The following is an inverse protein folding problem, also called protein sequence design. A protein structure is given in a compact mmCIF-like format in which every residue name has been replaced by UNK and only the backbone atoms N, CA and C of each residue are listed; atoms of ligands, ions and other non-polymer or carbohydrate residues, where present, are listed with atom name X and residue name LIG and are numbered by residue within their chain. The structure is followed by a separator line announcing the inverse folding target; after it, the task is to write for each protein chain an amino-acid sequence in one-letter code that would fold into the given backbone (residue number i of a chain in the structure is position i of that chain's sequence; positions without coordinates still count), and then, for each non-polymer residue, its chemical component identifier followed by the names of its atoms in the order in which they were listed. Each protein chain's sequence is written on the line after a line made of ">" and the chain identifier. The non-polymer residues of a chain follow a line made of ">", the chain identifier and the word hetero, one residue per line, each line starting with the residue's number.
data_IF_810965864361
#
_entry.id   IF_810965864361
#
_cell.length_a   1.000
_cell.length_b   1.000
_cell.length_c   1.000
_cell.angle_alpha   90.00
_cell.angle_beta   90.00
_cell.angle_gamma   90.00
#
_symmetry.space_group_name_H-M   'P 1'
#
loop_
_entity.id
_entity.type
_entity.pdbx_description
1 polymer ?
#
# COMPACT_ATOMS: atom_id res chain seq x y z
N UNK A 1 -22.08 22.62 4.11
CA UNK A 1 -22.11 20.72 4.47
C UNK A 1 -21.25 20.40 3.47
N UNK A 2 -19.98 19.55 3.32
CA UNK A 2 -19.85 18.67 1.96
C UNK A 2 -20.35 17.78 2.03
N UNK A 3 -20.43 17.07 0.64
CA UNK A 3 -20.96 15.57 0.51
C UNK A 3 -19.81 14.76 0.99
N UNK A 4 -20.18 14.21 1.52
CA UNK A 4 -19.11 13.32 2.36
C UNK A 4 -19.15 11.77 1.30
N UNK A 5 -19.81 11.61 0.53
CA UNK A 5 -19.86 10.80 -0.77
C UNK A 5 -18.97 11.18 -1.40
N UNK A 6 -18.46 12.01 -1.81
CA UNK A 6 -17.43 11.92 -2.79
C UNK A 6 -16.21 11.69 -2.55
N UNK A 7 -15.21 10.96 -3.27
CA UNK A 7 -13.99 10.50 -2.79
C UNK A 7 -13.00 11.71 -2.70
N UNK A 8 -12.08 11.85 -1.86
CA UNK A 8 -11.10 12.67 -1.27
C UNK A 8 -10.45 12.89 -2.54
N UNK A 9 -10.17 13.56 -3.36
CA UNK A 9 -9.06 13.83 -4.42
C UNK A 9 -7.51 13.85 -3.28
N UNK A 10 -7.07 12.94 -3.32
CA UNK A 10 -5.66 12.44 -2.64
C UNK A 10 -4.16 13.29 -3.88
N UNK A 11 -5.00 13.66 -4.81
CA UNK A 11 -4.24 13.56 -5.57
C UNK A 11 -3.83 14.90 -5.67
N UNK A 12 -2.66 15.84 -4.80
CA UNK A 12 -2.23 17.03 -5.95
C UNK A 12 -0.96 16.55 -6.24
N UNK A 13 -0.95 16.82 -7.48
CA UNK A 13 0.72 16.26 -8.20
C UNK A 13 1.96 17.19 -6.90
N UNK A 14 2.57 17.12 -6.50
CA UNK A 14 3.79 17.36 -6.12
C UNK A 14 4.55 17.47 -7.55
N UNK A 15 3.95 18.41 -8.64
CA UNK A 15 5.35 18.60 -9.79
C UNK A 15 6.82 19.12 -9.25
N UNK A 16 7.62 18.10 -8.98
CA UNK A 16 8.74 18.12 -8.71
C UNK A 16 9.63 17.75 -7.65
N UNK A 17 9.43 16.43 -7.11
CA UNK A 17 10.01 15.48 -6.51
C UNK A 17 10.55 14.08 -7.51
N UNK A 18 11.29 14.46 -8.45
CA UNK A 18 11.98 13.52 -8.67
C UNK A 18 12.97 12.30 -7.84
N UNK A 19 12.85 11.40 -8.24
CA UNK A 19 13.87 10.13 -7.24
C UNK A 19 15.42 11.14 -6.17
N UNK A 20 15.68 11.94 -6.53
CA UNK A 20 16.68 12.53 -5.45
C UNK A 20 16.22 13.85 -5.10
N UNK A 21 15.86 13.46 -3.33
CA UNK A 21 15.83 14.01 -2.06
C UNK A 21 16.63 13.78 -1.18
N UNK A 22 18.04 14.34 -0.91
CA UNK A 22 18.71 14.17 0.24
C UNK A 22 18.07 13.20 1.23
N UNK A 23 16.83 13.66 1.36
CA UNK A 23 15.74 12.29 2.26
C UNK A 23 15.33 10.92 1.94
N UNK A 24 15.78 10.86 0.62
CA UNK A 24 15.43 9.60 0.20
C UNK A 24 16.81 8.72 0.36
N UNK A 25 18.06 9.41 -0.08
CA UNK A 25 19.02 9.02 0.57
C UNK A 25 19.27 8.75 1.81
N UNK A 26 18.73 9.20 2.88
CA UNK A 26 18.86 8.90 4.08
C UNK A 26 18.37 7.73 4.88
N UNK A 27 17.23 7.37 3.31
CA UNK A 27 16.37 6.17 4.22
C UNK A 27 17.48 5.22 3.81
N UNK A 28 17.69 5.22 2.52
CA UNK A 28 18.87 4.04 2.20
C UNK A 28 19.61 3.31 2.89
N UNK A 29 20.43 4.05 4.03
CA UNK A 29 21.30 4.22 4.73
C UNK A 29 20.72 3.70 6.18
N UNK A 30 19.52 3.37 6.37
CA UNK A 30 18.92 2.75 7.57
C UNK A 30 18.63 1.49 7.88
N UNK A 31 18.76 0.84 8.83
CA UNK A 31 18.21 -0.80 8.99
C UNK A 31 17.31 -0.25 10.10
N UNK A 32 16.83 -1.17 9.41
CA UNK A 32 14.89 -1.63 9.60
C UNK A 32 14.12 -0.92 9.19
N UNK A 33 12.74 -1.11 9.73
CA UNK A 33 11.90 0.17 9.00
C UNK A 33 11.98 1.60 9.67
N UNK A 34 11.40 2.38 8.22
CA UNK A 34 11.53 3.85 8.02
C UNK A 34 9.65 3.93 7.87
N UNK A 35 9.60 5.35 8.23
CA UNK A 35 8.63 6.06 8.11
C UNK A 35 8.71 6.66 6.69
N UNK A 36 7.54 6.93 5.70
CA UNK A 36 7.20 7.74 4.79
C UNK A 36 5.73 8.41 4.63
N UNK A 37 5.98 10.09 4.65
CA UNK A 37 4.71 10.49 4.40
C UNK A 37 4.44 10.48 3.05
N UNK A 38 2.84 10.43 3.05
CA UNK A 38 1.87 10.68 1.62
C UNK A 38 0.83 11.52 1.64
N UNK A 39 0.22 11.40 0.89
CA UNK A 39 -1.17 12.12 1.08
C UNK A 39 -2.23 11.23 2.04
N UNK A 40 -2.61 12.09 3.01
CA UNK A 40 -3.55 10.47 3.91
C UNK A 40 -2.99 10.14 4.98
N UNK A 41 -1.43 10.35 5.19
CA UNK A 41 -0.81 10.24 6.37
C UNK A 41 0.66 9.68 6.47
N UNK A 42 0.82 8.90 6.70
CA UNK A 42 2.57 7.86 6.53
C UNK A 42 2.06 5.91 6.46
N UNK A 43 3.63 5.84 6.07
CA UNK A 43 3.31 4.72 5.73
C UNK A 43 4.47 3.79 6.39
N UNK A 44 4.85 2.50 6.64
CA UNK A 44 6.23 1.98 7.27
C UNK A 44 7.04 1.50 5.91
N UNK A 45 7.77 1.41 5.78
CA UNK A 45 8.72 1.03 4.52
C UNK A 45 9.71 0.34 4.66
N UNK A 46 11.02 -0.76 3.82
CA UNK A 46 11.93 -1.41 4.08
C UNK A 46 13.30 -0.39 3.64
N UNK A 47 14.00 -0.13 3.93
CA UNK A 47 14.52 1.08 2.87
C UNK A 47 15.68 -0.29 1.69
N UNK A 48 15.87 0.62 1.05
CA UNK A 48 16.50 -0.17 0.27
C UNK A 48 15.39 -1.53 -0.54
N UNK A 49 14.64 -1.76 -0.48
CA UNK A 49 13.71 -2.78 -1.17
C UNK A 49 12.99 -2.11 -2.11
N UNK A 50 12.23 -2.96 -2.59
CA UNK A 50 11.10 -2.62 -3.32
C UNK A 50 9.87 -1.88 -2.95
N UNK A 51 9.75 -1.82 -1.62
CA UNK A 51 8.90 -0.85 -0.83
C UNK A 51 8.99 0.57 -1.30
N UNK A 52 10.25 0.69 -1.63
CA UNK A 52 10.33 2.38 -2.15
C UNK A 52 9.50 2.46 -3.62
N UNK A 53 9.97 1.53 -4.69
CA UNK A 53 9.33 1.77 -6.17
C UNK A 53 7.71 1.69 -6.06
N UNK A 54 7.08 0.50 -5.16
CA UNK A 54 5.95 0.70 -5.00
C UNK A 54 5.64 1.88 -4.37
N UNK A 55 5.97 2.84 -3.21
CA UNK A 55 5.76 3.69 -2.76
C UNK A 55 5.30 4.84 -3.54
N UNK A 56 6.54 5.17 -4.46
CA UNK A 56 6.08 6.07 -5.46
C UNK A 56 4.98 6.11 -6.46
N UNK A 57 4.90 4.89 -6.99
CA UNK A 57 3.70 4.63 -8.62
C UNK A 57 2.87 4.48 -7.53
N UNK A 58 2.36 4.30 -5.49
CA UNK A 58 1.11 4.77 -5.42
C UNK A 58 0.88 6.09 -5.09
N UNK A 59 2.09 6.51 -4.76
CA UNK A 59 1.14 8.03 -3.30
C UNK A 59 2.09 9.08 -4.49
N UNK A 60 3.44 8.74 -5.54
CA UNK A 60 3.75 10.01 -6.56
C UNK A 60 3.38 10.14 -7.52
N UNK A 61 3.28 8.62 -8.41
CA UNK A 61 3.29 8.83 -10.03
C UNK A 61 1.46 8.84 -9.98
N UNK A 62 1.12 7.84 -9.15
CA UNK A 62 -1.08 8.22 -9.06
C UNK A 62 -1.23 7.46 -10.10
N UNK A 63 -0.08 5.98 -9.94
CA UNK A 63 -1.01 5.08 -10.76
C UNK A 63 -2.39 4.10 -10.55
N UNK A 64 -2.82 4.77 -9.29
CA UNK A 64 -4.34 4.18 -8.81
C UNK A 64 -5.33 5.96 -9.47
N UNK A 65 -5.04 6.96 -10.12
CA UNK A 65 -5.56 7.80 -10.51
C UNK A 65 -6.49 7.77 -11.95
N UNK A 66 -7.30 6.76 -11.51
CA UNK A 66 -8.40 6.62 -12.30
C UNK A 66 -9.72 6.49 -11.72
N UNK A 67 -10.74 6.62 -12.09
CA UNK A 67 -12.08 6.41 -11.86
C UNK A 67 -13.00 5.43 -11.20
N UNK A 68 -12.93 5.37 -10.08
CA UNK A 68 -13.38 3.30 -9.75
C UNK A 68 -15.04 3.90 -9.69
N UNK A 69 -15.56 5.05 -9.85
CA UNK A 69 -16.91 5.64 -8.48
C UNK A 69 -16.72 5.23 -7.12
N UNK A 70 -17.69 4.81 -6.75
CA UNK A 70 -17.66 4.98 -4.83
C UNK A 70 -17.90 3.47 -4.59
N UNK A 71 -16.97 2.65 -4.63
CA UNK A 71 -17.03 1.04 -3.91
C UNK A 71 -17.14 1.02 -2.78
N UNK A 72 -18.01 0.13 -1.98
CA UNK A 72 -18.18 -0.17 -0.55
C UNK A 72 -16.97 -1.16 -0.23
N UNK A 73 -16.70 -2.05 -1.21
CA UNK A 73 -15.86 -3.23 -0.72
C UNK A 73 -14.77 -3.40 -1.76
N UNK A 74 -13.55 -3.25 -1.32
CA UNK A 74 -12.06 -3.99 -2.33
C UNK A 74 -11.76 -5.01 -1.76
N UNK A 75 -10.98 -5.96 -2.52
CA UNK A 75 -10.12 -6.89 -2.42
C UNK A 75 -8.91 -6.32 -3.62
N UNK A 76 -7.93 -6.26 -2.17
CA UNK A 76 -6.42 -6.01 -3.01
C UNK A 76 -5.60 -7.88 -2.50
N UNK A 77 -5.83 -8.34 -3.36
CA UNK A 77 -5.18 -9.69 -3.62
C UNK A 77 -4.14 -9.58 -3.99
N UNK A 78 -2.94 -9.83 -3.11
CA UNK A 78 -1.29 -9.06 -2.90
C UNK A 78 -0.69 -8.28 -2.64
N UNK A 79 -1.30 -7.40 -1.35
CA UNK A 79 -1.95 -6.33 -0.95
C UNK A 79 0.12 -6.18 -0.15
N UNK A 80 0.57 -6.93 -0.43
CA UNK A 80 2.22 -6.65 0.24
C UNK A 80 2.25 -6.07 1.41
N UNK A 81 3.42 -4.86 1.45
CA UNK A 81 3.09 -4.04 2.90
C UNK A 81 2.54 -3.41 3.41
N UNK A 82 0.69 -3.30 2.38
CA UNK A 82 -0.27 -2.55 2.36
C UNK A 82 -0.43 -0.98 1.35
N UNK A 83 0.38 -0.75 0.74
CA UNK A 83 0.61 0.70 0.83
C UNK A 83 -0.25 1.13 -0.43
N UNK A 84 -1.12 0.20 -1.54
CA UNK A 84 -2.56 -0.04 -2.62
C UNK A 84 -3.70 0.52 -1.15
N UNK A 85 -3.53 -0.75 -0.22
CA UNK A 85 -4.91 -1.30 1.03
C UNK A 85 -4.48 0.53 1.64
N UNK A 86 -3.66 1.07 1.90
CA UNK A 86 -3.92 2.30 2.32
C UNK A 86 -4.06 3.40 1.43
N UNK A 87 -3.60 3.83 0.19
CA UNK A 87 -4.58 4.43 -0.62
C UNK A 87 -5.57 4.45 -0.80
N UNK A 88 -6.27 3.23 -0.52
CA UNK A 88 -7.53 2.60 -0.93
C UNK A 88 -8.70 3.50 0.46
N UNK A 89 -8.07 3.22 1.07
CA UNK A 89 -8.83 3.11 2.62
C UNK A 89 -8.74 5.13 2.73
N UNK A 90 -7.90 5.60 2.51
CA UNK A 90 -7.86 6.91 2.20
C UNK A 90 -8.86 7.77 1.35
N UNK A 91 -8.64 6.50 0.11
CA UNK A 91 -9.81 7.64 -1.02
C UNK A 91 -10.92 6.87 -0.68
N UNK A 92 -11.71 6.16 -0.52
CA UNK A 92 -12.89 5.18 -0.05
C UNK A 92 -13.17 5.17 1.57
N UNK A 93 -13.01 6.26 2.26
CA UNK A 93 -13.07 6.19 3.77
C UNK A 93 -14.42 5.11 4.39
N UNK A 94 -15.47 4.77 3.36
CA UNK A 94 -16.71 3.91 3.56
C UNK A 94 -16.23 2.66 3.10
N UNK A 95 -15.24 2.33 2.06
CA UNK A 95 -15.38 1.38 1.69
C UNK A 95 -14.38 0.27 2.84
N UNK A 96 -15.15 -1.16 2.68
CA UNK A 96 -14.06 -2.07 2.84
C UNK A 96 -12.94 -2.29 2.04
N UNK A 97 -11.48 -2.49 2.77
CA UNK A 97 -10.12 -2.90 2.12
C UNK A 97 -9.63 -3.94 2.71
N UNK A 98 -10.62 -5.43 1.78
CA UNK A 98 -10.17 -6.58 2.56
C UNK A 98 -8.42 -6.79 1.68
N UNK A 99 -7.40 -6.89 2.93
CA UNK A 99 -5.74 -6.84 2.19
C UNK A 99 -5.42 -8.20 2.62
N UNK A 100 -5.21 -9.32 1.43
CA UNK A 100 -4.28 -10.50 1.38
C UNK A 100 -3.02 -10.61 1.05
N UNK A 101 -2.41 -11.09 1.85
CA UNK A 101 -0.96 -11.06 1.82
C UNK A 101 -0.64 -12.28 1.93
N UNK A 102 -0.16 -13.51 1.47
CA UNK A 102 0.86 -14.38 2.08
C UNK A 102 1.79 -14.65 2.46
N UNK A 103 3.18 -13.84 2.30
CA UNK A 103 4.17 -13.57 3.12
C UNK A 103 4.38 -13.10 4.55
N UNK A 104 4.81 -13.95 5.27
CA UNK A 104 4.53 -13.37 6.65
C UNK A 104 5.34 -11.84 7.23
N UNK A 105 6.61 -11.68 6.46
CA UNK A 105 7.30 -10.56 6.97
C UNK A 105 6.23 -9.46 6.08
N UNK A 106 6.16 -9.34 4.87
CA UNK A 106 4.86 -8.25 4.57
C UNK A 106 3.90 -8.44 4.76
N UNK A 107 3.12 -9.43 5.66
CA UNK A 107 2.00 -9.45 6.34
C UNK A 107 1.83 -8.47 7.56
N UNK A 108 3.07 -8.73 8.67
CA UNK A 108 3.51 -8.14 9.78
C UNK A 108 3.60 -6.47 9.20
N UNK A 109 3.76 -5.70 8.32
CA UNK A 109 4.22 -4.71 7.57
C UNK A 109 2.88 -3.89 7.53
N UNK A 110 1.97 -5.11 6.25
CA UNK A 110 1.08 -4.42 6.33
C UNK A 110 0.07 -4.24 7.46
N UNK A 111 0.04 -5.09 8.35
CA UNK A 111 -0.38 -4.79 9.93
C UNK A 111 -0.39 -3.75 10.09
N UNK A 112 1.06 -3.48 10.80
CA UNK A 112 1.36 -1.60 11.00
C UNK A 112 1.00 -0.92 10.39
N UNK A 113 0.99 -1.35 8.60
CA UNK A 113 0.19 0.15 8.03
C UNK A 113 -0.89 0.54 8.22
N UNK A 114 -2.05 -1.05 8.39
CA UNK A 114 -3.06 -0.63 8.36
C UNK A 114 -3.87 -0.48 9.85
N UNK A 115 -2.57 -0.47 10.74
CA UNK A 115 -3.21 -0.02 12.41
C UNK A 115 -3.81 0.95 12.73
N UNK A 116 -3.72 2.40 11.83
CA UNK A 116 -4.09 3.70 11.40
C UNK A 116 -5.89 3.74 10.70
N UNK A 117 -6.46 2.68 9.63
CA UNK A 117 -7.28 3.13 9.41
C UNK A 117 -8.28 0.97 9.66
N UNK A 118 -9.38 1.85 10.00
CA UNK A 118 -10.10 0.86 10.77
C UNK A 118 -11.23 0.22 9.44
N UNK A 119 -10.97 0.29 8.60
CA UNK A 119 -11.58 0.26 7.30
C UNK A 119 -10.80 -0.82 6.49
N UNK A 120 -9.49 -1.09 6.76
CA UNK A 120 -8.72 -2.29 6.32
C UNK A 120 -8.49 -3.30 7.18
N UNK A 121 -8.68 -4.15 6.52
CA UNK A 121 -9.25 -5.83 7.29
C UNK A 121 -7.91 -7.13 6.45
N UNK A 122 -6.96 -7.17 7.14
CA UNK A 122 -5.92 -7.62 6.55
C UNK A 122 -5.87 -9.43 6.98
N UNK A 123 -5.70 -9.57 5.79
CA UNK A 123 -5.59 -11.84 5.86
C UNK A 123 -4.08 -12.24 5.62
N UNK A 124 -3.52 -12.67 6.51
CA UNK A 124 -2.87 -13.73 6.20
C UNK A 124 -2.90 -14.80 4.94
N UNK A 125 -2.47 -15.29 3.65
CA UNK A 125 -3.19 -16.06 2.81
C UNK A 125 -2.97 -15.39 1.03
N UNK A 126 -3.46 -16.22 0.28
CA UNK A 126 -3.32 -16.11 -1.17
C UNK A 126 -4.78 -16.61 -1.81
N UNK A 127 -5.00 -15.64 -3.03
CA UNK A 127 -6.42 -15.45 -3.56
C UNK A 127 -6.37 -17.09 -4.41
N UNK A 128 -6.77 -18.03 -4.41
CA UNK A 128 -6.96 -19.45 -5.10
C UNK A 128 -8.53 -19.53 -5.11
N UNK A 129 -8.29 -20.53 -6.40
CA UNK A 129 -10.13 -20.99 -6.85
C UNK A 129 -10.65 -22.08 -5.83
N UNK A 130 -9.49 -22.57 -4.75
CA UNK A 130 -10.11 -23.58 -3.87
C UNK A 130 -9.26 -23.22 -2.85
N UNK A 131 -10.22 -23.60 -1.35
CA UNK A 131 -9.38 -23.86 0.26
C UNK A 131 -8.03 -24.87 -0.61
N UNK A 132 -7.07 -24.63 0.26
CA UNK A 132 -5.45 -25.47 0.10
C UNK A 132 -4.34 -24.68 0.77
N UNK A 133 -3.92 -24.99 1.13
CA UNK A 133 -2.31 -24.74 1.57
C UNK A 133 -1.42 -24.99 0.37
N UNK A 134 -0.90 -23.61 -0.03
CA UNK A 134 0.39 -24.00 -0.94
C UNK A 134 1.84 -23.22 -0.63
N UNK A 135 2.87 -23.58 -0.84
CA UNK A 135 3.93 -22.98 -0.64
C UNK A 135 4.02 -22.45 -2.09
N UNK A 136 4.83 -21.06 -1.69
CA UNK A 136 5.66 -20.12 -2.89
C UNK A 136 6.81 -21.20 -3.17
N UNK A 137 6.79 -21.57 -3.98
CA UNK A 137 8.17 -22.43 -4.74
C UNK A 137 8.64 -20.87 -5.49
N UNK A 138 10.06 -20.74 -4.99
CA UNK A 138 10.70 -19.77 -5.97
C UNK A 138 11.39 -21.11 -7.09
N UNK A 139 11.34 -20.97 -8.04
CA UNK A 139 12.08 -21.48 -9.04
C UNK A 139 13.22 -20.59 -9.68
N UNK A 140 12.71 -19.52 -9.97
CA UNK A 140 13.61 -18.18 -10.44
C UNK A 140 12.93 -16.65 -10.28
N UNK A 141 13.57 -16.14 -8.84
CA UNK A 141 13.32 -15.31 -8.49
C UNK A 141 14.63 -14.34 -9.07
N UNK A 142 14.38 -13.89 -9.93
CA UNK A 142 15.50 -12.84 -10.87
C UNK A 142 17.28 -12.64 -10.12
N UNK A 143 17.68 -13.23 -10.53
CA UNK A 143 19.50 -12.73 -10.27
C UNK A 143 19.97 -11.44 -10.55
#
# INVERSE_FOLDING_TARGET
>A
MGDLSKPQPIGGAIAGLGPAVPGYAKLVCRRGLARARHAGGKAFLRPGSVDQEVFDEVFLSGEFDIDFGAPSFILDAGAHIGLSSVYFANRFPNAIVLAIEPDASNYNILCKNALAYPNIKPIQGGLWGHTGKLSIASKDAES
#
